data_IF_945780421664
#
_entry.id   IF_945780421664
#
_cell.length_a   1.000
_cell.length_b   1.000
_cell.length_c   1.000
_cell.angle_alpha   90.00
_cell.angle_beta   90.00
_cell.angle_gamma   90.00
#
_symmetry.space_group_name_H-M   'P 1'
#
loop_
_entity.id
_entity.type
_entity.pdbx_description
1 polymer ?
#
# COMPACT_ATOMS: atom_id res chain seq x y z
N UNK A 1 0.11 1.73 12.67
CA UNK A 1 0.83 3.17 11.72
C UNK A 1 2.33 3.12 12.48
N UNK A 2 2.68 3.40 13.18
CA UNK A 2 4.31 3.71 13.79
C UNK A 2 5.06 2.21 13.39
N UNK A 3 4.49 1.02 14.21
CA UNK A 3 4.94 0.03 14.09
C UNK A 3 5.26 -0.85 12.53
N UNK A 4 4.11 -0.57 11.27
CA UNK A 4 3.82 -0.66 10.31
C UNK A 4 5.12 0.22 9.29
N UNK A 5 5.34 1.52 9.58
CA UNK A 5 6.24 2.01 9.09
C UNK A 5 7.44 1.48 9.74
N UNK A 6 7.96 0.97 10.79
CA UNK A 6 9.35 0.46 11.09
C UNK A 6 10.05 -0.79 10.58
N UNK A 7 8.01 -1.93 10.40
CA UNK A 7 8.61 -3.09 9.68
C UNK A 7 8.55 -3.30 8.63
N UNK A 8 8.81 -1.76 7.78
CA UNK A 8 9.21 -1.77 6.36
C UNK A 8 10.94 -1.62 6.41
N UNK A 9 11.52 -1.67 7.70
CA UNK A 9 12.95 -1.53 7.26
C UNK A 9 14.04 -2.32 7.98
N UNK A 10 12.98 -3.79 8.45
CA UNK A 10 13.18 -4.66 9.49
C UNK A 10 13.77 -5.64 8.63
N UNK A 11 14.25 -5.26 6.89
CA UNK A 11 15.62 -5.92 5.93
C UNK A 11 14.98 -7.23 5.92
N UNK A 12 14.04 -7.98 5.68
CA UNK A 12 13.69 -8.72 5.62
C UNK A 12 11.95 -8.84 5.01
N UNK A 13 12.09 -9.46 3.79
CA UNK A 13 10.62 -9.14 2.49
C UNK A 13 10.34 -10.96 2.55
N UNK A 14 9.38 -11.03 3.39
CA UNK A 14 8.85 -12.79 3.60
C UNK A 14 7.94 -12.39 3.09
N UNK A 15 6.98 -13.79 3.27
CA UNK A 15 5.58 -14.31 3.12
C UNK A 15 4.83 -13.11 4.20
N UNK A 16 5.50 -12.94 5.69
CA UNK A 16 5.06 -12.61 6.15
C UNK A 16 4.72 -10.65 5.93
N UNK A 17 5.81 -10.27 5.35
CA UNK A 17 6.54 -8.89 5.53
C UNK A 17 4.94 -8.20 4.50
N UNK A 18 4.55 -9.29 3.61
CA UNK A 18 3.81 -8.96 2.87
C UNK A 18 1.76 -9.41 2.97
N UNK A 19 2.09 -10.29 4.07
CA UNK A 19 0.90 -10.55 4.88
C UNK A 19 0.58 -9.24 5.61
N UNK A 20 1.28 -8.61 6.43
CA UNK A 20 0.88 -7.64 7.38
C UNK A 20 0.61 -6.61 6.77
N UNK A 21 0.76 -6.31 5.31
CA UNK A 21 0.70 -5.14 4.53
C UNK A 21 -1.15 -5.16 3.87
N UNK A 22 -1.06 -6.50 3.39
CA UNK A 22 -2.35 -7.32 2.91
C UNK A 22 -3.62 -7.00 4.76
N UNK A 23 -2.96 -7.08 5.31
CA UNK A 23 -3.90 -6.05 6.89
C UNK A 23 -4.16 -5.23 6.93
N UNK A 24 -2.92 -4.40 6.62
CA UNK A 24 -2.87 -2.89 6.93
C UNK A 24 -4.18 -2.42 5.68
N UNK A 25 -4.21 -2.54 4.39
CA UNK A 25 -4.68 -2.37 3.14
C UNK A 25 -6.27 -3.00 3.18
N UNK A 26 -6.24 -4.18 3.81
CA UNK A 26 -7.87 -4.11 4.33
C UNK A 26 -8.84 -3.59 5.03
N UNK A 27 -7.66 -3.26 6.34
CA UNK A 27 -8.43 -2.06 7.19
C UNK A 27 -8.44 -0.87 6.51
N UNK A 28 -7.76 0.08 5.81
CA UNK A 28 -8.13 1.48 5.09
C UNK A 28 -9.00 1.35 4.07
N UNK A 29 -9.11 0.27 3.71
CA UNK A 29 -10.35 -0.64 2.59
C UNK A 29 -11.61 -0.16 3.55
N UNK A 30 -11.71 -0.66 4.45
CA UNK A 30 -12.73 -1.39 5.08
C UNK A 30 -13.41 -0.10 6.15
N UNK A 31 -12.47 0.86 6.31
CA UNK A 31 -12.75 2.26 6.83
C UNK A 31 -13.20 3.48 5.81
N UNK A 32 -13.20 2.81 4.25
CA UNK A 32 -13.41 3.78 3.20
C UNK A 32 -12.42 4.86 3.12
N UNK A 33 -11.07 4.32 3.73
CA UNK A 33 -9.81 5.59 2.88
C UNK A 33 -9.84 5.24 1.74
N UNK A 34 -10.16 6.66 0.91
CA UNK A 34 -9.82 6.38 -0.60
C UNK A 34 -8.08 6.26 -1.08
N UNK A 35 -7.82 5.70 -1.89
CA UNK A 35 -6.61 5.31 -2.13
C UNK A 35 -5.59 6.15 -2.08
N UNK A 36 -5.94 7.73 -2.47
CA UNK A 36 -5.25 9.07 -3.15
C UNK A 36 -4.37 9.51 -1.66
N UNK A 37 -5.59 9.53 -0.54
CA UNK A 37 -5.40 9.95 0.69
C UNK A 37 -3.60 8.89 0.99
N UNK A 38 -3.80 7.58 0.70
CA UNK A 38 -2.78 6.71 1.43
C UNK A 38 -1.61 6.98 -0.09
N UNK A 39 -1.84 7.28 -1.00
CA UNK A 39 -0.68 7.82 -1.66
C UNK A 39 0.24 9.04 -1.00
N UNK A 40 -0.93 9.79 -0.91
CA UNK A 40 -0.52 11.42 -0.51
C UNK A 40 -0.09 11.51 1.06
N UNK A 41 -0.26 10.37 1.70
CA UNK A 41 0.85 9.88 2.93
C UNK A 41 2.35 9.34 2.59
N UNK A 42 1.97 8.36 1.53
CA UNK A 42 3.29 8.08 1.30
C UNK A 42 4.55 8.80 0.64
N UNK A 43 3.93 9.78 -0.14
CA UNK A 43 4.44 10.68 -0.98
C UNK A 43 5.14 12.08 0.70
N UNK A 44 4.31 12.22 1.29
CA UNK A 44 5.09 12.84 2.42
C UNK A 44 5.82 12.08 2.85
N UNK A 45 5.51 10.86 3.37
CA UNK A 45 6.63 10.05 3.97
C UNK A 45 7.94 9.73 3.12
N UNK A 46 7.85 9.70 1.94
CA UNK A 46 9.06 9.81 0.89
C UNK A 46 9.63 10.75 1.09
N UNK A 47 8.98 11.85 0.66
CA UNK A 47 9.41 13.51 0.72
C UNK A 47 10.36 13.81 2.38
N UNK A 48 9.81 13.10 3.29
CA UNK A 48 10.94 13.61 4.88
C UNK A 48 11.72 12.31 4.74
N UNK A 49 11.75 10.92 4.36
CA UNK A 49 12.88 9.77 4.01
C UNK A 49 13.82 10.44 3.20
N UNK A 50 13.70 11.52 2.27
CA UNK A 50 14.59 11.88 0.99
C UNK A 50 15.62 12.97 1.89
N UNK A 51 14.94 13.71 2.80
CA UNK A 51 15.87 14.54 3.21
C UNK A 51 16.47 14.51 4.54
N UNK A 52 15.96 13.04 5.33
CA UNK A 52 16.67 12.72 6.55
C UNK A 52 17.72 12.11 5.61
N UNK A 53 17.90 11.20 4.60
CA UNK A 53 18.73 10.53 4.32
C UNK A 53 19.96 11.48 3.23
N UNK A 54 19.27 12.26 2.71
CA UNK A 54 20.92 13.53 2.11
C UNK A 54 21.45 13.80 3.10
N UNK A 55 20.83 14.41 4.28
CA UNK A 55 21.27 15.43 4.89
C UNK A 55 22.53 14.47 6.08
N UNK A 56 22.30 13.09 6.13
CA UNK A 56 23.17 12.22 7.14
C UNK A 56 23.97 11.77 6.22
N UNK A 57 23.69 11.42 5.20
CA UNK A 57 24.99 10.47 4.02
C UNK A 57 25.50 11.20 3.09
N UNK A 58 26.64 11.61 3.45
CA UNK A 58 27.44 12.38 2.53
C UNK A 58 28.20 11.82 1.20
N UNK A 59 28.27 10.11 1.46
CA UNK A 59 28.96 9.73 0.18
C UNK A 59 27.55 9.08 -0.84
N UNK A 60 28.32 9.83 -2.20
CA UNK A 60 26.97 9.88 -3.05
C UNK A 60 26.62 8.01 -3.67
N UNK A 61 27.08 7.58 -3.56
CA UNK A 61 27.21 6.27 -3.82
C UNK A 61 26.20 5.36 -2.81
N UNK A 62 26.42 5.77 -1.46
CA UNK A 62 26.02 4.87 -0.25
C UNK A 62 24.62 5.58 -0.09
N UNK A 63 24.47 6.85 -0.39
CA UNK A 63 22.94 7.85 -0.41
C UNK A 63 22.39 6.65 -2.01
N UNK A 64 22.82 6.88 -2.84
CA UNK A 64 21.78 6.22 -3.65
C UNK A 64 21.24 5.15 -3.71
N UNK A 65 22.47 4.44 -3.04
CA UNK A 65 22.15 2.74 -2.90
C UNK A 65 21.02 2.72 -1.76
N UNK A 66 21.18 3.45 -0.75
CA UNK A 66 19.96 3.53 0.93
C UNK A 66 18.63 4.11 -0.01
N UNK A 67 19.07 5.49 -0.94
CA UNK A 67 17.58 5.56 -1.15
C UNK A 67 16.86 4.80 -2.62
N UNK A 68 17.54 4.25 -3.41
CA UNK A 68 17.49 3.01 -4.04
C UNK A 68 16.28 1.97 -3.51
N UNK A 69 16.74 1.35 -1.97
CA UNK A 69 16.53 0.77 -1.56
C UNK A 69 14.75 1.07 -0.66
N UNK A 70 15.13 2.33 -0.51
CA UNK A 70 13.95 3.01 0.40
C UNK A 70 12.67 2.87 -0.70
N UNK A 71 13.38 3.67 -1.82
CA UNK A 71 12.12 4.00 -3.35
C UNK A 71 11.87 2.76 -3.50
N UNK A 72 12.33 1.43 -3.60
CA UNK A 72 11.71 0.07 -4.44
C UNK A 72 10.88 -0.17 -2.78
N UNK A 73 11.34 -0.32 -1.39
CA UNK A 73 10.09 -0.41 -0.58
C UNK A 73 8.94 0.31 -0.48
N UNK A 74 8.73 1.36 -0.57
CA UNK A 74 7.89 2.45 -0.73
C UNK A 74 6.97 2.24 -1.69
N UNK A 75 7.70 1.90 -2.85
CA UNK A 75 6.48 1.16 -4.00
C UNK A 75 6.18 -0.07 -4.27
N UNK A 76 6.89 -0.95 -3.62
CA UNK A 76 6.28 -2.06 -3.08
C UNK A 76 5.21 -1.99 -2.11
N UNK A 77 5.28 -1.36 -0.89
CA UNK A 77 4.06 -1.66 -0.11
C UNK A 77 2.88 -0.97 -1.13
N UNK A 78 2.97 0.36 -1.66
CA UNK A 78 2.00 0.98 -2.42
C UNK A 78 1.25 0.03 -3.50
N UNK A 79 2.13 -0.86 -3.97
CA UNK A 79 1.48 -1.60 -4.99
C UNK A 79 0.66 -2.71 -4.53
N UNK A 80 1.25 -3.26 -3.37
CA UNK A 80 0.43 -4.31 -2.63
C UNK A 80 -0.73 -3.79 -2.07
N UNK A 81 -1.31 -3.01 -1.83
CA UNK A 81 -1.89 -2.09 -1.13
C UNK A 81 -3.30 -1.76 -2.41
N UNK A 82 -3.02 -1.21 -3.56
CA UNK A 82 -3.70 -0.63 -4.82
C UNK A 82 -4.20 -2.17 -4.88
N UNK A 83 -3.24 -3.15 -4.94
CA UNK A 83 -3.84 -4.67 -5.66
C UNK A 83 -4.97 -4.78 -4.95
N UNK A 84 -5.12 -5.07 -3.41
CA UNK A 84 -5.93 -5.49 -2.24
C UNK A 84 -7.09 -4.35 -2.55
N UNK A 85 -6.93 -3.29 -2.80
CA UNK A 85 -8.01 -2.42 -3.28
C UNK A 85 -8.58 -2.68 -4.34
N UNK A 86 -8.21 -3.07 -5.58
CA UNK A 86 -8.79 -3.36 -6.87
C UNK A 86 -9.83 -4.72 -7.07
N UNK A 87 -8.77 -5.52 -6.03
CA UNK A 87 -9.51 -7.12 -5.51
C UNK A 87 -10.68 -7.02 -4.85
N UNK A 88 -10.70 -6.22 -3.65
CA UNK A 88 -11.87 -5.93 -2.82
C UNK A 88 -13.13 -4.90 -3.66
N UNK A 89 -12.44 -3.73 -4.74
CA UNK A 89 -13.46 -3.59 -5.34
C UNK A 89 -14.24 -4.65 -6.62
N UNK A 90 -13.24 -5.39 -7.06
CA UNK A 90 -13.68 -6.56 -8.47
C UNK A 90 -14.97 -7.26 -7.63
N UNK A 91 -14.24 -7.53 -6.48
CA UNK A 91 -15.31 -8.50 -5.45
C UNK A 91 -16.96 -7.87 -5.35
N UNK A 92 -16.84 -6.69 -5.23
CA UNK A 92 -17.62 -5.96 -4.74
C UNK A 92 -18.95 -5.63 -6.03
N UNK A 93 -18.28 -5.34 -7.25
CA UNK A 93 -18.83 -5.12 -8.30
C UNK A 93 -19.67 -6.30 -9.25
N UNK A 94 -18.63 -7.66 -8.50
CA UNK A 94 -19.58 -8.78 -9.13
C UNK A 94 -20.91 -9.09 -8.15
N UNK A 95 -20.98 -8.75 -6.76
CA UNK A 95 -21.60 -9.00 -5.94
C UNK A 95 -22.70 -8.13 -6.12
N UNK A 96 -22.57 -7.26 -6.91
CA UNK A 96 -23.92 -5.94 -6.99
C UNK A 96 -24.58 -6.67 -8.42
N UNK A 97 -23.45 -6.90 -9.42
CA UNK A 97 -24.17 -7.38 -10.53
C UNK A 97 -24.86 -8.73 -10.29
N UNK A 98 -24.29 -9.81 -9.61
CA UNK A 98 -24.87 -11.10 -9.29
C UNK A 98 -26.38 -10.72 -8.62
N UNK A 99 -26.91 -9.94 -7.65
CA UNK A 99 -27.75 -9.52 -7.03
C UNK A 99 -28.72 -8.83 -8.25
N UNK A 100 -28.33 -7.74 -8.60
CA UNK A 100 -28.88 -7.34 -9.99
C UNK A 100 -29.64 -8.46 -11.07
N UNK A 101 -28.91 -9.39 -11.49
CA UNK A 101 -29.10 -10.84 -12.22
C UNK A 101 -30.44 -11.39 -11.43
N UNK A 102 -30.45 -11.32 -9.95
CA UNK A 102 -31.14 -12.35 -9.33
C UNK A 102 -32.29 -11.51 -9.15
N UNK A 103 -32.39 -10.51 -8.93
CA UNK A 103 -33.89 -9.86 -8.83
C UNK A 103 -34.34 -9.53 -10.29
N UNK A 104 -33.99 -9.15 -11.32
CA UNK A 104 -34.65 -9.21 -12.39
C UNK A 104 -34.75 -10.50 -12.93
N UNK A 105 -34.43 -11.89 -12.81
CA UNK A 105 -35.07 -13.62 -12.84
C UNK A 105 -36.35 -13.12 -12.22
N UNK A 106 -36.92 -12.63 -10.89
CA UNK A 106 -37.94 -13.15 -10.11
C UNK A 106 -38.98 -11.81 -10.70
N UNK A 107 -39.07 -10.77 -11.22
CA UNK A 107 -39.67 -9.93 -11.64
C UNK A 107 -39.88 -9.86 -13.16
N UNK A 108 -39.72 -10.97 -13.91
CA UNK A 108 -40.32 -11.18 -14.81
C UNK A 108 -40.28 -13.06 -15.09
#
# INVERSE_FOLDING_TARGET
>A
MKKHLIELFDGTVDERFIENRLVVAKVHYRIGLDPSWYMGAFQNLQHTLFHLISDNIIEEKEFKAIWGAVTKLLSLEQQLVLEAYNQENGEKLQQVFWRGKRISRHVF
#
